data_IF_950229573938
#
_entry.id   IF_950229573938
#
_cell.length_a   1.000
_cell.length_b   1.000
_cell.length_c   1.000
_cell.angle_alpha   90.00
_cell.angle_beta   90.00
_cell.angle_gamma   90.00
#
_symmetry.space_group_name_H-M   'P 1'
#
loop_
_entity.id
_entity.type
_entity.pdbx_description
1 polymer ?
#
# COMPACT_ATOMS: atom_id res chain seq x y z
N UNK A 1 19.59 -3.91 11.45
CA UNK A 1 18.50 -4.26 10.17
C UNK A 1 17.43 -3.30 10.59
N UNK A 2 16.68 -2.42 9.96
CA UNK A 2 15.42 -1.84 10.39
C UNK A 2 14.45 -2.84 9.02
N UNK A 3 13.19 -3.73 9.96
CA UNK A 3 12.59 -4.41 8.60
C UNK A 3 11.60 -3.39 8.38
N UNK A 4 11.41 -3.22 6.74
CA UNK A 4 10.64 -2.85 6.28
C UNK A 4 9.41 -2.73 6.41
N UNK A 5 8.45 -1.97 6.58
CA UNK A 5 6.92 -2.49 6.92
C UNK A 5 6.47 -3.68 5.62
N UNK A 6 5.38 -4.65 5.60
CA UNK A 6 4.73 -5.42 4.65
C UNK A 6 3.54 -4.96 4.61
N UNK A 7 2.93 -4.78 3.42
CA UNK A 7 1.58 -4.85 3.50
C UNK A 7 0.75 -6.63 2.76
N UNK A 8 0.02 -6.99 3.35
CA UNK A 8 -1.10 -7.95 2.93
C UNK A 8 -1.69 -7.83 1.75
N UNK A 9 -2.13 -8.22 0.83
CA UNK A 9 -3.00 -7.51 -0.30
C UNK A 9 -4.21 -8.44 0.18
N UNK A 10 -5.46 -7.75 0.11
CA UNK A 10 -7.01 -8.23 0.67
C UNK A 10 -7.76 -9.38 -0.42
N UNK A 11 -7.11 -9.20 -1.22
CA UNK A 11 -7.40 -9.66 -2.31
C UNK A 11 -6.85 -10.72 -2.70
N UNK A 12 -5.52 -10.77 -2.98
CA UNK A 12 -4.91 -11.94 -3.35
C UNK A 12 -4.04 -12.66 -2.10
N UNK A 13 -3.66 -12.39 -1.08
CA UNK A 13 -3.05 -12.37 0.17
C UNK A 13 -1.66 -12.01 -0.25
N UNK A 14 -1.20 -12.01 -1.04
CA UNK A 14 0.53 -11.78 -1.16
C UNK A 14 1.06 -10.16 -0.47
N UNK A 15 2.26 -10.93 0.14
CA UNK A 15 3.01 -9.90 0.83
C UNK A 15 3.65 -9.04 -0.10
N UNK A 16 3.76 -7.85 0.52
CA UNK A 16 5.00 -7.08 -0.44
C UNK A 16 5.48 -5.98 0.50
N UNK A 17 6.46 -5.19 -0.13
CA UNK A 17 6.86 -4.07 1.10
C UNK A 17 6.54 -3.09 0.44
N UNK A 18 5.99 -2.51 2.00
CA UNK A 18 4.58 -1.12 1.39
C UNK A 18 5.38 0.09 0.80
N UNK A 19 7.03 0.53 0.17
CA UNK A 19 7.49 1.14 -0.67
C UNK A 19 7.14 0.57 -2.35
N UNK A 20 7.20 -1.05 -2.68
CA UNK A 20 6.12 -1.52 -4.08
C UNK A 20 5.24 -1.29 -4.28
N UNK A 21 4.26 -0.55 -2.90
CA UNK A 21 2.85 -0.90 -3.57
C UNK A 21 1.80 -0.20 -2.80
N UNK A 22 2.53 1.48 -2.18
CA UNK A 22 1.88 2.40 -2.22
C UNK A 22 2.67 3.50 -2.64
N UNK A 23 1.44 4.36 -3.43
CA UNK A 23 2.12 5.44 -4.27
C UNK A 23 1.04 6.51 -3.38
N UNK A 24 1.64 7.61 -2.45
CA UNK A 24 1.26 9.05 -2.19
C UNK A 24 1.24 9.88 -2.99
N UNK A 25 0.09 10.41 -2.63
CA UNK A 25 -0.34 11.88 -3.88
C UNK A 25 -0.12 12.92 -3.09
N UNK A 26 0.16 14.18 -3.70
CA UNK A 26 0.04 15.21 -3.10
C UNK A 26 -0.70 16.12 -2.02
N UNK A 27 -2.23 15.58 -2.52
CA UNK A 27 -3.38 15.90 -1.80
C UNK A 27 -3.75 14.58 -0.66
N UNK A 28 -2.60 13.73 0.12
CA UNK A 28 -3.39 13.19 0.90
C UNK A 28 -3.65 11.82 0.87
N UNK A 29 -3.91 11.49 -0.89
CA UNK A 29 -4.26 9.98 -0.97
C UNK A 29 -3.25 9.14 -0.78
N UNK A 30 -3.77 8.21 -0.32
CA UNK A 30 -2.85 7.36 -0.51
C UNK A 30 -3.62 5.90 -1.02
N UNK A 31 -2.59 5.50 -2.49
CA UNK A 31 -3.33 4.29 -3.14
C UNK A 31 -2.42 3.26 -2.96
N UNK A 32 -3.06 2.29 -2.75
CA UNK A 32 -2.20 0.78 -2.65
C UNK A 32 -2.59 -0.25 -4.07
N UNK A 33 -1.85 -0.44 -4.43
CA UNK A 33 -1.65 -1.61 -5.71
C UNK A 33 -0.92 -2.63 -5.34
N UNK A 34 -1.72 -3.35 -5.73
CA UNK A 34 -1.36 -5.24 -5.45
C UNK A 34 -0.29 -5.34 -6.97
N UNK A 35 1.06 -5.58 -7.24
CA UNK A 35 1.54 -6.01 -7.82
C UNK A 35 1.44 -7.51 -8.74
N UNK A 36 0.71 -8.11 -7.83
CA UNK A 36 -0.16 -9.59 -8.49
C UNK A 36 -1.20 -9.84 -8.85
N UNK A 37 -2.10 -9.34 -8.43
CA UNK A 37 -3.44 -9.25 -8.49
C UNK A 37 -3.97 -7.99 -9.07
N UNK A 38 -3.32 -6.78 -9.81
CA UNK A 38 -3.73 -5.88 -9.86
C UNK A 38 -5.03 -5.02 -9.20
N UNK A 39 -5.09 -5.22 -8.07
CA UNK A 39 -6.09 -5.18 -7.09
C UNK A 39 -5.81 -3.91 -6.57
N UNK A 40 -6.65 -2.66 -6.68
CA UNK A 40 -6.56 -1.34 -6.52
C UNK A 40 -7.01 -0.86 -5.23
N UNK A 41 -6.65 -0.46 -4.06
CA UNK A 41 -7.01 1.18 -3.22
C UNK A 41 -7.01 2.17 -3.13
N UNK A 42 -7.85 2.40 -3.35
CA UNK A 42 -7.49 4.16 -3.00
C UNK A 42 -8.06 5.23 -1.91
N UNK A 43 -7.68 6.31 -1.78
CA UNK A 43 -8.34 7.44 -0.27
C UNK A 43 -7.87 6.56 0.70
N UNK A 44 -7.04 5.43 0.84
CA UNK A 44 -7.07 5.07 1.95
C UNK A 44 -6.29 5.96 3.30
N UNK A 45 -7.22 6.70 4.07
CA UNK A 45 -7.13 7.60 5.23
C UNK A 45 -5.77 7.12 5.94
N UNK A 46 -4.90 8.61 6.12
CA UNK A 46 -3.96 8.12 7.01
C UNK A 46 -3.99 9.26 7.85
N UNK A 47 -3.83 8.35 9.11
CA UNK A 47 -4.00 9.41 9.99
C UNK A 47 -2.59 10.46 10.45
N UNK A 48 -2.50 11.36 10.02
CA UNK A 48 -0.98 12.01 10.27
C UNK A 48 -1.62 13.03 11.24
N UNK A 49 -1.56 12.76 12.43
CA UNK A 49 -1.64 13.32 13.52
C UNK A 49 0.16 14.10 13.85
#
# INVERSE_FOLDING_TARGET
MERLPVVICPNCHNSAEIIHVLTAQSNQNVIYTCQVCHFVMRNIETNKG
#
